data_IF_816947244327
#
_entry.id   IF_816947244327
#
_cell.length_a   1.000
_cell.length_b   1.000
_cell.length_c   1.000
_cell.angle_alpha   90.00
_cell.angle_beta   90.00
_cell.angle_gamma   90.00
#
_symmetry.space_group_name_H-M   'P 1'
#
loop_
_entity.id
_entity.type
_entity.pdbx_description
1 polymer ?
#
# COMPACT_ATOMS: atom_id res chain seq x y z
N UNK A 1 6.27 -23.23 -2.72
CA UNK A 1 7.77 -22.81 -3.18
C UNK A 1 8.82 -21.90 -3.02
N UNK A 2 9.59 -21.53 -3.10
CA UNK A 2 10.68 -20.62 -2.72
C UNK A 2 10.00 -19.30 -2.48
N UNK A 3 9.17 -18.52 -3.29
CA UNK A 3 8.60 -17.21 -3.51
C UNK A 3 7.20 -17.54 -3.01
N UNK A 4 6.67 -16.36 -2.28
CA UNK A 4 5.54 -16.30 -1.88
C UNK A 4 5.18 -16.90 -0.60
N UNK A 5 4.35 -16.03 0.81
CA UNK A 5 4.02 -16.84 1.54
C UNK A 5 3.01 -18.22 1.62
N UNK A 6 2.30 -18.83 0.17
CA UNK A 6 1.53 -19.39 0.67
C UNK A 6 0.22 -19.35 1.43
N UNK A 7 -0.10 -17.91 1.38
CA UNK A 7 -1.44 -17.43 1.88
C UNK A 7 -2.00 -16.38 1.31
N UNK A 8 -3.21 -16.13 1.51
CA UNK A 8 -3.94 -14.81 0.93
C UNK A 8 -3.71 -13.64 1.30
N UNK A 9 -2.23 -13.21 0.51
CA UNK A 9 -1.73 -12.05 1.00
C UNK A 9 -2.04 -11.61 -0.28
N UNK A 10 -2.41 -10.04 -0.39
CA UNK A 10 -2.80 -8.81 -1.78
C UNK A 10 -1.39 -7.88 -1.27
N UNK A 11 -0.74 -7.65 -2.09
CA UNK A 11 0.37 -7.09 -2.66
C UNK A 11 0.20 -5.28 -3.20
N UNK A 12 -0.03 -4.16 -3.14
CA UNK A 12 0.27 -3.06 -4.03
C UNK A 12 0.79 -1.71 -3.77
N UNK A 13 0.86 -0.55 -4.27
CA UNK A 13 1.80 0.54 -4.20
C UNK A 13 1.58 0.66 -2.52
N UNK A 14 2.85 0.99 -1.58
CA UNK A 14 2.69 1.01 -0.23
C UNK A 14 3.10 2.68 0.08
N UNK A 15 1.53 3.11 0.79
CA UNK A 15 1.97 4.59 1.80
C UNK A 15 3.30 4.63 2.18
N UNK A 16 3.88 3.70 2.80
CA UNK A 16 5.10 4.20 3.70
C UNK A 16 5.73 5.05 2.16
N UNK A 17 6.23 4.65 1.21
CA UNK A 17 7.21 5.10 0.11
C UNK A 17 6.70 6.57 0.29
N UNK A 18 5.21 6.79 0.32
CA UNK A 18 5.33 8.51 0.14
C UNK A 18 6.22 9.58 0.23
N UNK A 19 7.04 9.51 1.27
CA UNK A 19 8.01 10.52 1.69
C UNK A 19 9.30 10.44 0.78
N UNK A 20 9.77 9.32 0.43
CA UNK A 20 10.76 8.78 -0.23
C UNK A 20 10.46 9.04 -1.45
N UNK A 21 9.23 9.06 -2.18
CA UNK A 21 9.05 9.29 -3.43
C UNK A 21 9.15 10.70 -4.16
N UNK A 22 8.29 11.29 -3.09
CA UNK A 22 8.40 12.81 -3.00
C UNK A 22 9.33 13.64 -3.26
N UNK A 23 10.34 13.15 -2.16
CA UNK A 23 12.20 13.54 -2.38
C UNK A 23 12.90 12.81 -4.01
N UNK A 24 12.58 11.73 -3.90
CA UNK A 24 13.32 11.36 -4.84
C UNK A 24 12.71 11.82 -6.10
N UNK A 25 11.35 12.09 -6.14
CA UNK A 25 11.05 13.21 -7.33
C UNK A 25 11.15 14.33 -7.23
N UNK A 26 11.70 15.50 -6.70
CA UNK A 26 12.13 16.57 -6.44
C UNK A 26 13.81 16.55 -7.27
N UNK A 27 14.39 15.20 -6.50
CA UNK A 27 15.31 15.31 -6.80
C UNK A 27 16.37 15.05 -8.59
N UNK A 28 14.99 14.05 -9.51
CA UNK A 28 15.36 13.44 -10.38
C UNK A 28 14.07 13.05 -11.26
N UNK A 29 12.75 13.60 -10.72
CA UNK A 29 11.52 12.78 -11.20
C UNK A 29 11.53 11.11 -10.88
N UNK A 30 10.43 11.13 -12.64
CA UNK A 30 10.60 9.70 -12.46
C UNK A 30 11.08 8.82 -12.03
N UNK A 31 12.44 9.30 -13.07
CA UNK A 31 13.50 8.37 -13.16
C UNK A 31 14.05 7.60 -12.39
N UNK A 32 14.18 8.93 -10.99
CA UNK A 32 15.17 8.62 -9.87
C UNK A 32 13.83 7.60 -9.13
N UNK A 33 12.95 8.13 -8.84
CA UNK A 33 12.07 7.07 -8.34
C UNK A 33 12.23 5.62 -8.60
N UNK A 34 11.60 5.40 -10.14
CA UNK A 34 11.85 4.20 -10.63
C UNK A 34 13.87 3.33 -10.30
N UNK A 35 14.73 4.03 -10.72
CA UNK A 35 16.08 3.85 -10.01
C UNK A 35 15.89 4.11 -8.48
N UNK A 36 15.83 4.30 -7.73
CA UNK A 36 15.41 3.55 -6.36
C UNK A 36 14.67 3.19 -6.02
N UNK A 37 13.39 2.77 -6.54
CA UNK A 37 12.66 1.40 -6.32
C UNK A 37 13.47 0.27 -6.32
N UNK A 38 13.66 -0.11 -7.48
CA UNK A 38 14.74 -0.98 -8.15
C UNK A 38 16.04 -1.44 -7.29
N UNK A 39 16.40 -0.50 -6.63
CA UNK A 39 17.61 -0.87 -6.25
C UNK A 39 17.25 -1.09 -4.66
N UNK A 40 16.57 -0.12 -3.99
CA UNK A 40 16.44 -0.45 -3.23
C UNK A 40 15.41 -1.64 -2.50
N UNK A 41 14.31 -2.38 -3.43
CA UNK A 41 14.28 -3.44 -3.26
C UNK A 41 14.85 -4.54 -3.23
N UNK A 42 16.45 -4.04 -3.77
CA UNK A 42 17.39 -5.21 -3.74
C UNK A 42 17.66 -5.28 -1.94
N UNK A 43 17.75 -4.45 -0.89
CA UNK A 43 17.53 -4.74 0.11
C UNK A 43 16.70 -5.74 1.58
N UNK A 44 15.48 -5.31 0.47
CA UNK A 44 13.79 -6.43 0.98
C UNK A 44 14.24 -7.59 0.84
N UNK A 45 14.78 -7.85 -0.61
CA UNK A 45 15.25 -9.26 -0.78
C UNK A 45 16.28 -9.82 -0.08
N UNK A 46 17.36 -9.22 0.07
CA UNK A 46 18.25 -9.29 0.99
C UNK A 46 18.05 -9.58 2.60
N UNK A 47 17.33 -9.11 3.13
CA UNK A 47 16.64 -9.40 4.23
C UNK A 47 15.93 -10.53 4.79
N UNK A 48 14.77 -10.90 3.28
CA UNK A 48 14.36 -11.62 3.40
C UNK A 48 15.28 -13.30 3.67
N UNK A 49 16.28 -13.33 2.99
CA UNK A 49 17.25 -14.22 3.41
C UNK A 49 18.14 -14.63 4.96
N UNK A 50 18.04 -13.22 5.32
CA UNK A 50 19.02 -13.35 6.56
C UNK A 50 17.62 -13.06 7.79
N UNK A 51 16.48 -13.38 7.18
CA UNK A 51 15.26 -12.76 8.21
C UNK A 51 15.72 -13.61 9.14
N UNK A 52 16.15 -14.77 9.45
CA UNK A 52 16.66 -16.00 10.99
C UNK A 52 17.33 -15.06 11.60
N UNK A 53 17.97 -14.13 11.44
CA UNK A 53 18.76 -13.28 12.29
C UNK A 53 17.89 -11.72 12.46
N UNK A 54 17.64 -11.37 11.29
CA UNK A 54 16.58 -10.55 12.12
C UNK A 54 15.68 -10.55 12.65
N UNK A 55 14.76 -11.61 13.19
CA UNK A 55 14.32 -12.11 14.31
C UNK A 55 14.40 -11.68 15.38
N UNK A 56 15.61 -11.97 15.75
CA UNK A 56 15.70 -11.77 17.06
C UNK A 56 15.72 -10.05 17.64
N UNK A 57 15.83 -9.47 16.35
CA UNK A 57 15.70 -8.09 16.47
C UNK A 57 14.60 -7.75 16.80
N UNK A 58 13.84 -7.98 15.40
CA UNK A 58 12.43 -7.59 14.71
C UNK A 58 11.35 -8.46 15.95
N UNK A 59 10.99 -7.89 17.15
CA UNK A 59 9.82 -8.31 17.76
C UNK A 59 8.99 -8.05 17.85
N UNK A 60 7.73 -8.43 18.03
CA UNK A 60 6.00 -8.55 18.24
C UNK A 60 5.91 -6.60 18.22
N UNK A 61 6.81 -6.13 19.40
CA UNK A 61 6.76 -4.92 19.85
C UNK A 61 7.33 -3.72 18.75
N UNK A 62 8.54 -4.09 18.29
CA UNK A 62 9.00 -3.53 16.96
C UNK A 62 8.23 -3.37 16.01
N UNK A 63 7.54 -4.22 15.77
CA UNK A 63 6.44 -4.21 14.63
C UNK A 63 5.27 -3.33 14.42
N UNK A 64 4.92 -3.07 16.56
CA UNK A 64 3.63 -2.56 16.31
C UNK A 64 3.88 -1.07 16.47
N UNK A 65 5.58 -0.62 16.89
CA UNK A 65 5.79 0.99 17.13
C UNK A 65 6.01 1.09 15.16
N UNK A 66 6.26 0.39 14.56
CA UNK A 66 6.73 0.36 13.57
C UNK A 66 5.05 0.82 13.07
N UNK A 67 4.11 0.04 12.86
CA UNK A 67 3.03 0.18 12.45
C UNK A 67 2.13 1.74 12.35
N UNK A 68 2.66 2.10 14.18
CA UNK A 68 2.12 3.14 14.69
C UNK A 68 2.86 4.28 13.99
N UNK A 69 3.85 4.52 13.82
CA UNK A 69 4.86 5.33 13.22
C UNK A 69 4.47 5.79 12.07
N UNK A 70 4.03 4.50 11.13
CA UNK A 70 3.68 4.60 9.67
C UNK A 70 1.98 5.14 9.59
N UNK A 71 1.25 4.75 10.64
CA UNK A 71 -0.08 5.31 11.14
C UNK A 71 -0.22 7.01 11.30
N UNK A 72 0.58 7.49 12.31
CA UNK A 72 0.91 8.64 12.45
C UNK A 72 1.30 9.78 10.83
N UNK A 73 2.51 9.14 10.66
CA UNK A 73 2.79 9.81 9.36
C UNK A 73 1.81 10.07 8.46
N UNK A 74 0.88 9.25 8.11
CA UNK A 74 -0.20 8.83 6.91
C UNK A 74 -1.52 10.14 7.70
N UNK A 75 -1.52 10.27 8.71
CA UNK A 75 -2.06 11.58 9.43
C UNK A 75 -2.31 12.92 8.14
N UNK A 76 -0.72 12.86 8.11
CA UNK A 76 -0.52 14.39 7.37
C UNK A 76 -1.28 14.64 6.14
N UNK A 77 -1.00 13.29 5.71
CA UNK A 77 -1.53 12.63 4.08
C UNK A 77 -2.97 12.65 3.98
N UNK A 78 -3.82 12.17 4.99
CA UNK A 78 -5.16 12.09 5.22
C UNK A 78 -5.61 13.60 5.65
N UNK A 79 -5.61 14.70 6.71
CA UNK A 79 -5.85 15.84 6.13
C UNK A 79 -5.93 16.63 5.54
N UNK A 80 -4.68 16.24 4.10
CA UNK A 80 -4.77 16.77 3.27
C UNK A 80 -5.60 16.89 2.57
N UNK A 81 -5.50 15.69 2.22
CA UNK A 81 -6.95 14.96 1.15
C UNK A 81 -8.06 15.55 1.48
N UNK A 82 -8.57 15.29 2.67
CA UNK A 82 -9.89 16.10 3.39
C UNK A 82 -10.01 16.86 3.18
N UNK A 83 -9.11 18.26 3.13
CA UNK A 83 -8.33 19.66 2.53
C UNK A 83 -9.23 19.59 1.17
N UNK A 84 -8.72 18.84 0.41
CA UNK A 84 -9.15 18.75 -1.15
C UNK A 84 -8.29 18.76 -2.10
N UNK A 85 -6.25 17.90 -1.30
CA UNK A 85 -5.75 17.54 -2.15
C UNK A 85 -4.64 18.42 -1.94
N UNK A 86 -3.31 18.41 -3.13
CA UNK A 86 -2.31 19.01 -3.21
C UNK A 86 -3.28 19.85 -4.48
N UNK A 87 -4.25 19.77 -5.37
CA UNK A 87 -4.56 20.40 -6.30
C UNK A 87 -6.29 21.81 -5.43
N UNK A 88 -6.14 21.61 -4.64
CA UNK A 88 -6.97 22.73 -3.54
C UNK A 88 -5.95 23.40 -2.82
N UNK A 89 -4.52 22.79 -2.42
CA UNK A 89 -3.63 23.51 -1.85
C UNK A 89 -2.80 24.69 -2.82
N UNK A 90 -2.83 24.26 -4.42
CA UNK A 90 -2.31 25.31 -5.25
C UNK A 90 -3.60 26.39 -5.56
N UNK A 91 -4.74 26.06 -5.84
CA UNK A 91 -5.86 26.37 -6.48
C UNK A 91 -6.31 27.39 -5.03
N UNK A 92 -5.80 27.45 -3.68
CA UNK A 92 -6.38 28.23 -2.97
C UNK A 92 -8.22 27.90 -2.17
N UNK A 93 -8.52 26.74 -2.79
CA UNK A 93 -9.56 26.29 -2.09
C UNK A 93 -9.35 25.36 -1.04
N UNK A 94 -8.48 24.50 -0.84
CA UNK A 94 -8.08 23.92 0.64
C UNK A 94 -8.53 24.17 1.55
N UNK A 95 -9.33 23.15 2.11
CA UNK A 95 -10.31 23.46 3.68
C UNK A 95 -11.60 24.25 3.47
N UNK A 96 -12.40 24.20 2.28
CA UNK A 96 -13.36 24.49 1.91
C UNK A 96 -14.42 24.04 2.28
N UNK A 97 -15.19 24.65 2.58
CA UNK A 97 -16.92 24.08 3.45
C UNK A 97 -16.91 22.46 2.39
N UNK A 98 -17.36 22.92 1.08
CA UNK A 98 -17.15 21.78 -0.30
C UNK A 98 -16.18 20.30 -0.07
N UNK A 99 -14.94 21.01 -0.08
CA UNK A 99 -14.09 19.62 0.54
C UNK A 99 -14.48 19.30 1.79
N UNK A 100 -14.33 19.51 2.96
CA UNK A 100 -14.50 19.07 4.25
C UNK A 100 -16.33 18.85 4.54
N UNK A 101 -17.10 18.79 3.50
CA UNK A 101 -18.44 18.51 3.66
C UNK A 101 -18.33 17.04 3.06
N UNK A 102 -18.24 17.27 1.83
CA UNK A 102 -17.53 15.58 1.21
C UNK A 102 -16.76 14.73 1.71
N UNK A 103 -15.52 15.20 2.30
CA UNK A 103 -14.60 14.21 3.33
C UNK A 103 -15.84 13.48 4.60
N UNK A 104 -15.74 14.75 5.27
CA UNK A 104 -16.94 14.52 6.16
C UNK A 104 -18.47 13.46 6.17
N UNK A 105 -18.89 13.42 5.07
CA UNK A 105 -19.94 13.03 4.50
C UNK A 105 -19.50 11.46 4.37
N UNK A 106 -18.56 11.37 3.85
CA UNK A 106 -17.87 9.76 3.21
C UNK A 106 -17.63 9.11 4.20
N UNK A 107 -16.45 9.86 5.39
CA UNK A 107 -16.01 8.86 6.70
C UNK A 107 -17.56 8.79 7.05
N UNK A 108 -18.76 9.26 7.55
CA UNK A 108 -19.50 9.27 8.03
C UNK A 108 -20.40 7.89 7.71
N UNK A 109 -20.27 7.83 6.12
CA UNK A 109 -21.25 7.13 5.64
C UNK A 109 -20.47 5.50 5.79
N UNK A 110 -18.94 5.64 5.65
CA UNK A 110 -17.92 4.20 5.97
C UNK A 110 -18.07 4.00 7.10
N UNK A 111 -18.19 4.51 8.29
CA UNK A 111 -18.67 4.46 9.41
C UNK A 111 -19.84 3.92 9.83
N UNK A 112 -20.78 4.53 9.56
CA UNK A 112 -22.22 3.61 9.52
C UNK A 112 -22.44 2.48 8.75
N UNK A 113 -21.80 2.09 7.77
CA UNK A 113 -22.16 0.94 7.14
C UNK A 113 -20.64 -0.06 7.77
N UNK A 114 -20.21 0.51 7.95
CA UNK A 114 -19.32 -0.55 8.52
C UNK A 114 -19.76 -0.88 10.07
N UNK A 115 -20.68 -0.50 11.22
CA UNK A 115 -20.82 -0.72 11.70
C UNK A 115 -22.54 -1.35 11.79
N UNK A 116 -22.38 -1.77 10.75
CA UNK A 116 -24.19 -2.45 9.99
C UNK A 116 -24.00 -3.63 10.49
N UNK A 117 -25.11 -4.57 11.20
CA UNK A 117 -25.31 -5.92 11.35
C UNK A 117 -25.29 -6.60 10.06
N UNK A 118 -25.94 -5.80 8.63
CA UNK A 118 -25.32 -6.57 7.75
C UNK A 118 -23.83 -7.31 6.87
N UNK A 119 -23.48 -8.18 6.30
CA UNK A 119 -22.36 -8.45 6.56
C UNK A 119 -21.75 -7.90 5.54
N UNK A 120 -22.62 -8.31 4.21
CA UNK A 120 -22.43 -7.22 2.67
C UNK A 120 -22.40 -5.68 3.01
N UNK A 121 -22.97 -5.04 3.73
CA UNK A 121 -22.71 -4.00 4.26
C UNK A 121 -22.03 -2.80 4.77
N UNK A 122 -21.27 -3.76 5.63
CA UNK A 122 -20.31 -4.16 6.59
C UNK A 122 -18.82 -4.27 5.72
N UNK A 123 -18.78 -5.23 4.98
CA UNK A 123 -17.50 -5.65 3.78
C UNK A 123 -17.23 -4.15 2.49
N UNK A 124 -18.59 -3.96 1.74
CA UNK A 124 -18.97 -2.94 1.01
C UNK A 124 -18.51 -1.47 1.59
N UNK A 125 -18.32 -1.12 2.81
CA UNK A 125 -18.69 0.26 3.50
C UNK A 125 -17.72 0.83 2.84
N UNK A 126 -16.59 1.11 2.09
CA UNK A 126 -15.28 1.78 2.16
C UNK A 126 -16.01 2.06 -0.13
N UNK A 127 -16.32 1.31 -0.37
CA UNK A 127 -16.65 1.02 -1.74
C UNK A 127 -18.14 2.06 -2.08
N UNK A 128 -19.23 1.82 -1.17
CA UNK A 128 -20.45 2.11 -0.76
C UNK A 128 -19.71 3.67 -0.68
N UNK A 129 -19.19 4.36 0.26
CA UNK A 129 -19.15 5.67 0.88
C UNK A 129 -17.95 6.47 -0.71
N UNK A 130 -17.13 5.54 -0.86
CA UNK A 130 -16.60 6.21 -2.22
C UNK A 130 -17.20 6.75 -3.19
N UNK A 131 -18.39 5.51 -3.77
CA UNK A 131 -19.22 5.94 -4.71
C UNK A 131 -20.29 7.05 -4.62
N UNK A 132 -21.01 6.71 -3.19
CA UNK A 132 -21.96 7.95 -2.75
C UNK A 132 -20.52 9.16 -3.02
N UNK A 133 -19.69 9.40 -2.11
CA UNK A 133 -19.04 10.50 -2.09
C UNK A 133 -19.16 11.23 -3.16
N UNK A 134 -18.57 10.49 -4.53
CA UNK A 134 -18.14 10.49 -5.85
C UNK A 134 -19.91 11.08 -6.40
N UNK A 135 -20.97 10.63 -6.61
CA UNK A 135 -21.52 11.21 -7.10
C UNK A 135 -22.12 12.38 -6.55
N UNK A 136 -21.84 12.09 -5.06
CA UNK A 136 -22.42 13.83 -4.82
C UNK A 136 -21.42 14.97 -5.32
N UNK A 137 -20.06 14.57 -5.35
CA UNK A 137 -19.03 15.44 -5.76
C UNK A 137 -19.50 15.86 -7.54
N UNK A 138 -19.61 14.89 -8.32
CA UNK A 138 -20.23 15.44 -9.75
C UNK A 138 -21.58 15.85 -9.44
N UNK A 139 -22.71 16.07 -8.89
CA UNK A 139 -23.98 16.85 -8.51
C UNK A 139 -23.02 18.73 -7.79
N UNK A 140 -22.17 18.83 -7.29
CA UNK A 140 -21.55 19.64 -6.65
C UNK A 140 -20.70 20.69 -7.44
N UNK A 141 -20.34 19.93 -8.83
CA UNK A 141 -19.88 20.31 -9.87
C UNK A 141 -18.16 20.15 -9.83
N UNK A 142 -17.77 19.68 -9.18
CA UNK A 142 -16.47 19.15 -8.28
C UNK A 142 -15.40 18.90 -9.31
N UNK A 143 -16.38 17.45 -10.40
CA UNK A 143 -15.67 16.59 -10.84
C UNK A 143 -15.67 17.23 -12.70
N UNK A 144 -14.33 17.61 -12.71
CA UNK A 144 -14.26 17.75 -14.32
C UNK A 144 -14.17 16.67 -15.15
N UNK A 145 -14.92 16.18 -16.03
CA UNK A 145 -14.54 15.55 -17.35
C UNK A 145 -13.70 16.15 -18.57
N UNK A 146 -14.37 17.63 -18.66
CA UNK A 146 -12.87 18.34 -20.01
C UNK A 146 -11.57 17.84 -20.32
N UNK A 147 -10.56 17.82 -19.35
CA UNK A 147 -9.35 17.40 -19.00
C UNK A 147 -8.95 16.23 -19.20
N UNK A 148 -10.08 14.90 -19.48
CA UNK A 148 -9.86 13.39 -19.04
C UNK A 148 -9.11 13.17 -20.55
N UNK A 149 -7.75 12.72 -20.62
CA UNK A 149 -6.90 12.24 -21.68
C UNK A 149 -7.73 11.41 -22.15
N UNK A 150 -7.70 10.81 -23.64
CA UNK A 150 -7.75 9.54 -24.72
C UNK A 150 -6.92 8.60 -24.05
N UNK A 151 -7.42 7.56 -23.41
CA UNK A 151 -6.86 6.38 -22.94
C UNK A 151 -7.34 5.58 -24.07
N UNK A 152 -6.14 4.33 -24.84
CA UNK A 152 -6.44 3.59 -25.11
C UNK A 152 -7.04 2.06 -24.04
N UNK A 153 -8.12 1.65 -24.54
CA UNK A 153 -8.40 0.86 -23.53
C UNK A 153 -7.09 -0.24 -23.26
N UNK A 154 -6.74 -0.77 -23.95
CA UNK A 154 -5.47 -1.46 -23.66
C UNK A 154 -4.11 -0.60 -23.72
N UNK A 155 -3.24 -0.77 -22.65
CA UNK A 155 -1.98 -0.54 -22.70
C UNK A 155 -1.16 -1.25 -21.89
N UNK A 156 -0.08 -1.68 -22.73
CA UNK A 156 0.80 -2.81 -22.48
C UNK A 156 1.94 -1.64 -21.27
N UNK A 157 1.92 -1.81 -20.34
CA UNK A 157 3.47 -1.40 -19.52
C UNK A 157 4.80 -1.36 -20.44
N UNK A 158 5.14 -0.68 -20.72
CA UNK A 158 6.71 -0.75 -21.49
C UNK A 158 7.73 -0.77 -20.31
N UNK A 159 8.73 -1.73 -20.16
CA UNK A 159 9.51 -1.26 -19.36
C UNK A 159 10.55 -0.27 -19.58
N UNK A 160 10.73 0.58 -17.96
CA UNK A 160 11.80 1.81 -18.29
C UNK A 160 11.15 2.80 -19.35
N UNK A 161 9.88 3.04 -19.65
CA UNK A 161 9.43 3.84 -20.74
C UNK A 161 9.81 5.35 -20.45
N UNK A 162 9.93 5.52 -19.07
CA UNK A 162 10.17 6.76 -18.35
C UNK A 162 11.84 7.38 -18.31
N UNK A 163 12.32 6.29 -18.55
CA UNK A 163 14.03 6.24 -18.55
C UNK A 163 14.31 5.76 -16.84
N UNK A 164 15.60 5.88 -16.29
CA UNK A 164 16.26 5.29 -14.55
C UNK A 164 17.72 5.69 -14.26
N UNK A 165 17.10 6.43 -13.16
CA UNK A 165 18.36 7.23 -12.94
C UNK A 165 18.33 7.07 -11.58
N UNK A 166 19.85 6.84 -10.92
CA UNK A 166 20.84 6.47 -9.70
C UNK A 166 21.39 7.47 -9.04
N UNK A 167 20.17 8.05 -7.96
CA UNK A 167 20.67 8.81 -6.84
C UNK A 167 20.86 8.90 -6.12
N UNK A 168 22.37 8.15 -5.12
CA UNK A 168 22.70 7.71 -3.79
C UNK A 168 21.57 7.82 -2.93
N UNK A 169 21.16 9.12 -2.51
CA UNK A 169 20.07 9.88 -1.65
C UNK A 169 18.81 9.34 -1.56
N UNK A 170 18.56 9.23 -2.91
CA UNK A 170 17.14 8.74 -3.04
C UNK A 170 17.37 7.28 -2.75
N UNK A 171 18.46 6.47 -3.47
CA UNK A 171 18.62 5.07 -3.13
C UNK A 171 18.33 4.37 -1.92
N UNK A 172 19.30 5.28 -1.08
CA UNK A 172 19.58 5.11 0.53
C UNK A 172 17.86 5.07 1.60
N UNK A 173 17.51 6.19 1.51
CA UNK A 173 15.78 6.57 1.83
C UNK A 173 14.92 5.72 1.56
N UNK A 174 14.98 5.35 -0.05
CA UNK A 174 14.28 3.90 -0.20
C UNK A 174 14.74 2.31 0.44
N UNK A 175 15.79 1.98 0.66
CA UNK A 175 16.19 1.15 1.47
C UNK A 175 16.16 1.07 3.07
N UNK A 176 16.24 1.89 3.56
CA UNK A 176 15.79 2.30 5.06
C UNK A 176 14.16 1.91 4.76
N UNK A 177 13.62 2.35 3.94
CA UNK A 177 11.99 1.71 4.14
C UNK A 177 11.72 0.77 3.59
N UNK A 178 12.25 0.14 2.50
CA UNK A 178 12.26 -1.38 2.36
C UNK A 178 12.69 -2.48 3.88
N UNK A 179 13.85 -1.98 4.58
CA UNK A 179 13.73 -2.48 6.26
C UNK A 179 12.86 -2.29 7.12
N UNK A 180 11.96 -1.36 6.44
CA UNK A 180 10.86 -1.19 7.50
C UNK A 180 9.77 -1.94 6.74
N UNK A 181 9.20 -1.68 5.27
CA UNK A 181 8.15 -2.49 5.05
C UNK A 181 9.01 -4.11 5.39
N UNK A 182 9.90 -4.42 5.12
CA UNK A 182 10.20 -5.73 5.40
C UNK A 182 9.43 -6.33 6.70
N UNK A 183 9.63 -6.05 7.79
CA UNK A 183 9.01 -5.90 9.37
C UNK A 183 7.66 -5.83 8.95
N UNK A 184 7.49 -4.81 8.60
CA UNK A 184 5.65 -4.98 8.01
C UNK A 184 5.15 -5.91 7.64
N UNK A 185 5.70 -6.33 6.35
CA UNK A 185 5.66 -7.62 6.08
C UNK A 185 5.12 -9.04 6.77
N UNK A 186 6.51 -9.10 7.70
CA UNK A 186 6.26 -9.80 8.70
C UNK A 186 5.48 -10.16 9.75
N UNK A 187 5.39 -8.98 10.45
CA UNK A 187 3.73 -9.13 10.94
C UNK A 187 2.94 -9.05 10.02
N UNK A 188 2.27 -8.84 9.05
CA UNK A 188 1.08 -9.37 8.38
C UNK A 188 0.78 -10.88 8.23
N UNK A 189 2.44 -11.29 7.68
CA UNK A 189 1.82 -12.50 7.45
C UNK A 189 1.38 -13.37 8.54
N UNK A 190 2.43 -13.00 10.08
CA UNK A 190 2.13 -13.58 11.11
C UNK A 190 0.75 -13.37 11.42
N UNK A 191 0.16 -12.25 11.26
CA UNK A 191 -1.50 -12.08 11.43
C UNK A 191 -2.00 -12.93 10.43
N UNK A 192 -2.41 -12.65 9.18
CA UNK A 192 -2.51 -14.03 8.25
C UNK A 192 -2.28 -15.27 8.75
N UNK A 193 -1.64 -15.77 9.03
CA UNK A 193 -1.02 -17.17 9.48
C UNK A 193 -2.11 -17.49 10.83
N UNK A 194 -1.96 -16.61 11.92
CA UNK A 194 -2.99 -16.81 12.62
C UNK A 194 -4.47 -17.13 12.33
N UNK A 195 -4.68 -15.75 11.53
CA UNK A 195 -6.22 -15.72 10.99
C UNK A 195 -6.87 -17.10 10.30
N UNK A 196 -5.61 -17.81 9.52
CA UNK A 196 -5.62 -18.90 8.85
C UNK A 196 -5.23 -19.61 9.02
N UNK A 197 -5.39 -20.00 10.44
CA UNK A 197 -5.19 -21.22 10.90
C UNK A 197 -3.56 -21.83 10.79
N UNK A 198 -2.78 -21.47 10.51
CA UNK A 198 -1.91 -21.62 10.70
C UNK A 198 -0.33 -21.64 11.16
N UNK A 199 0.52 -21.94 11.81
CA UNK A 199 1.14 -21.97 12.07
C UNK A 199 2.18 -20.78 12.49
N UNK A 200 2.21 -19.61 13.78
CA UNK A 200 3.37 -18.71 13.58
C UNK A 200 4.76 -18.75 14.21
N UNK A 201 4.95 -19.97 14.71
CA UNK A 201 6.45 -20.51 14.71
C UNK A 201 6.77 -21.60 14.07
N UNK A 202 8.37 -21.66 14.47
CA UNK A 202 9.40 -23.01 14.05
C UNK A 202 9.36 -22.50 12.66
N UNK A 203 10.29 -24.09 11.78
CA UNK A 203 10.68 -23.98 10.21
C UNK A 203 9.96 -23.60 9.47
N UNK A 204 8.51 -23.97 9.92
CA UNK A 204 7.17 -23.98 8.87
C UNK A 204 6.80 -22.47 8.42
N UNK A 205 7.12 -21.68 9.58
CA UNK A 205 6.50 -20.45 9.72
C UNK A 205 7.41 -19.02 9.09
N UNK A 206 9.11 -19.76 9.14
CA UNK A 206 10.26 -18.68 8.67
C UNK A 206 10.53 -18.99 7.24
N UNK A 207 9.90 -20.23 6.72
CA UNK A 207 10.27 -20.53 5.13
C UNK A 207 8.89 -19.69 4.71
N UNK A 208 7.89 -19.53 5.30
CA UNK A 208 6.81 -18.89 4.70
C UNK A 208 6.84 -17.23 4.38
N UNK A 209 7.72 -16.70 6.16
CA UNK A 209 7.64 -15.48 5.95
C UNK A 209 9.01 -14.77 5.21
N UNK A 210 9.78 -16.35 5.02
CA UNK A 210 11.19 -15.24 3.92
C UNK A 210 10.15 -15.81 2.55
N UNK A 211 9.75 -16.71 2.41
CA UNK A 211 8.75 -16.50 1.16
C UNK A 211 8.28 -15.35 0.64
N UNK A 212 7.34 -14.59 1.44
CA UNK A 212 6.60 -13.40 1.48
C UNK A 212 6.90 -12.30 1.27
N UNK A 213 8.17 -12.34 1.97
CA UNK A 213 9.07 -11.13 1.79
C UNK A 213 9.75 -10.71 0.62
N UNK A 214 10.49 -12.14 0.36
CA UNK A 214 11.02 -12.09 -0.49
C UNK A 214 10.02 -11.78 -2.14
N UNK A 215 9.10 -12.50 -1.83
CA UNK A 215 7.95 -11.90 -2.95
C UNK A 215 7.63 -10.64 -3.16
N UNK A 216 7.97 -10.14 -2.07
CA UNK A 216 7.12 -8.40 -1.82
C UNK A 216 8.45 -7.99 -2.27
N UNK A 217 9.59 -7.69 -2.01
CA UNK A 217 10.60 -7.38 -2.64
C UNK A 217 11.00 -7.31 -4.21
N UNK A 218 11.26 -8.79 -4.87
CA UNK A 218 10.97 -9.27 -6.31
C UNK A 218 9.96 -8.41 -7.31
N UNK A 219 8.53 -8.40 -6.42
CA UNK A 219 7.53 -7.20 -7.22
C UNK A 219 7.89 -5.78 -7.42
N UNK A 220 8.27 -5.63 -5.97
CA UNK A 220 8.52 -4.01 -6.10
C UNK A 220 9.82 -3.82 -6.95
N UNK A 221 10.87 -4.53 -6.93
CA UNK A 221 12.00 -4.92 -7.83
C UNK A 221 11.49 -4.74 -9.43
N UNK A 222 10.17 -5.80 -9.98
CA UNK A 222 9.15 -5.57 -10.92
C UNK A 222 8.26 -4.10 -11.15
N UNK A 223 7.74 -3.68 -10.12
CA UNK A 223 7.28 -2.74 -10.37
C UNK A 223 7.55 -1.41 -10.85
N UNK A 224 9.13 -1.31 -10.07
CA UNK A 224 10.20 0.04 -10.63
C UNK A 224 10.31 0.00 -12.13
N UNK A 225 10.96 -1.69 -12.49
CA UNK A 225 10.89 -2.17 -14.20
C UNK A 225 9.49 -1.64 -14.84
N UNK A 226 8.76 -1.70 -14.52
CA UNK A 226 7.44 -1.40 -15.26
C UNK A 226 6.74 -0.08 -14.71
N UNK A 227 7.58 0.82 -14.46
CA UNK A 227 7.13 1.95 -14.46
C UNK A 227 5.92 2.00 -13.04
N UNK A 228 5.94 1.38 -11.77
CA UNK A 228 5.06 1.42 -11.05
C UNK A 228 6.05 1.85 -9.62
N UNK A 229 5.07 2.29 -8.51
CA UNK A 229 5.72 2.69 -7.48
C UNK A 229 6.13 1.33 -6.74
N UNK A 230 6.87 1.37 -5.51
CA UNK A 230 7.12 0.44 -3.92
C UNK A 230 6.04 -0.06 -4.10
N UNK A 231 5.89 -1.30 -3.72
CA UNK A 231 5.10 -2.38 -3.08
C UNK A 231 4.72 -3.01 -1.60
N UNK A 232 3.83 -3.19 -1.13
CA UNK A 232 4.20 -3.72 0.12
C UNK A 232 2.96 -4.24 0.41
N UNK A 233 2.39 -5.29 1.57
CA UNK A 233 1.56 -6.26 1.71
C UNK A 233 0.89 -5.56 2.71
N UNK A 234 -0.56 -5.35 2.08
CA UNK A 234 -1.77 -4.70 2.80
C UNK A 234 -2.54 -5.12 3.80
N UNK A 235 -2.31 -4.81 5.29
CA UNK A 235 -2.57 -5.24 6.36
C UNK A 235 -4.22 -5.41 6.55
N UNK A 236 -4.74 -4.61 5.49
CA UNK A 236 -5.88 -4.41 5.97
C UNK A 236 -7.28 -5.62 4.54
N UNK A 237 -6.21 -6.28 4.15
CA UNK A 237 -6.48 -7.89 3.78
C UNK A 237 -6.49 -9.10 4.62
N UNK A 238 -6.01 -8.63 6.38
CA UNK A 238 -5.78 -9.65 6.94
C UNK A 238 -7.56 -8.98 7.95
N UNK A 239 -7.80 -8.11 8.02
CA UNK A 239 -9.48 -7.67 8.26
C UNK A 239 -10.58 -8.28 7.67
N UNK A 240 -10.43 -8.05 6.22
CA UNK A 240 -10.78 -8.93 5.46
C UNK A 240 -11.31 -10.33 5.41
N UNK A 241 -10.00 -11.26 5.33
CA UNK A 241 -10.06 -12.42 5.64
C UNK A 241 -10.71 -12.75 7.35
N UNK A 242 -10.46 -11.99 8.10
CA UNK A 242 -11.64 -11.89 9.21
C UNK A 242 -13.13 -11.98 9.41
N UNK A 243 -13.47 -11.00 8.61
CA UNK A 243 -14.92 -10.40 8.31
C UNK A 243 -15.47 -11.75 7.31
N UNK A 244 -14.86 -12.38 6.14
CA UNK A 244 -15.40 -13.31 5.58
C UNK A 244 -15.41 -14.61 4.99
N UNK A 245 -14.34 -14.99 6.50
CA UNK A 245 -14.11 -16.18 6.72
C UNK A 245 -12.99 -16.78 5.16
N UNK A 246 -13.00 -16.68 4.10
CA UNK A 246 -12.38 -16.60 3.61
C UNK A 246 -10.43 -16.54 3.15
N UNK A 247 -9.79 -17.15 3.35
CA UNK A 247 -8.43 -17.26 3.48
C UNK A 247 -7.95 -18.06 2.85
N UNK A 248 -8.97 -18.47 1.37
CA UNK A 248 -8.19 -19.36 0.59
C UNK A 248 -7.37 -18.34 -0.61
N UNK A 249 -6.11 -18.77 -0.47
CA UNK A 249 -4.81 -18.73 -1.73
C UNK A 249 -5.50 -18.18 -3.33
N UNK A 250 -6.47 -19.08 -3.89
CA UNK A 250 -7.04 -19.01 -5.20
C UNK A 250 -7.65 -17.65 -5.35
N UNK A 251 -8.51 -17.08 -4.23
CA UNK A 251 -9.26 -15.78 -4.58
C UNK A 251 -7.75 -14.71 -4.95
N UNK A 252 -6.99 -14.67 -4.74
CA UNK A 252 -5.85 -13.93 -4.68
C UNK A 252 -5.95 -13.37 -5.92
N UNK A 253 -5.79 -14.70 -7.05
CA UNK A 253 -6.11 -14.64 -8.48
C UNK A 253 -7.02 -13.67 -9.44
N UNK A 254 -8.19 -13.84 -8.57
CA UNK A 254 -9.14 -13.17 -8.83
C UNK A 254 -9.06 -11.66 -8.47
N UNK A 255 -8.25 -11.22 -7.57
CA UNK A 255 -8.04 -9.65 -7.08
C UNK A 255 -7.16 -9.16 -7.90
N UNK A 256 -5.86 -10.37 -8.74
CA UNK A 256 -4.81 -9.76 -9.18
C UNK A 256 -5.48 -9.33 -10.84
#
# INVERSE_FOLDING_TARGET
GPAGCGLLCVQGTSFSFISPIIMAGAIGGLPAIFGATMVGAVAEIFISRILRYAMKIITPLVSGIVVTLIGMSLIKVGITSCGGGTSALENGTFGSFQNLGIAALVLVLIVLFNRSSNRYLRMGSIIIGITIGYIVSYFCGMVDFSNMPDYSLFNVPLPFKYGVSFNFSAILAFAIVYIITAIEAYGDITANSLISGEPVEGEKFLKRAQGGILADGVNSLLAGMLNSFPNSIFAQNNGMIQLTGVASRYVGYFIA
#
